data_IF_079829422239
#
_entry.id   IF_079829422239
#
_cell.length_a   1.000
_cell.length_b   1.000
_cell.length_c   1.000
_cell.angle_alpha   90.00
_cell.angle_beta   90.00
_cell.angle_gamma   90.00
#
_symmetry.space_group_name_H-M   'P 1'
#
loop_
_entity.id
_entity.type
_entity.pdbx_description
1 polymer ?
#
# COMPACT_ATOMS: atom_id res chain seq x y z
N UNK A 1 -3.47 35.73 3.04
CA UNK A 1 -2.79 37.31 2.97
C UNK A 1 -3.71 38.19 1.75
N UNK A 2 -3.25 37.67 0.35
CA UNK A 2 -4.10 38.58 -0.92
C UNK A 2 -5.57 38.53 -0.31
N UNK A 3 -6.16 37.25 0.12
CA UNK A 3 -7.54 37.64 0.55
C UNK A 3 -8.15 38.53 1.36
N UNK A 4 -7.17 38.31 2.78
CA UNK A 4 -7.58 39.65 3.74
C UNK A 4 -7.50 40.68 3.36
N UNK A 5 -6.47 40.85 2.61
CA UNK A 5 -6.08 42.10 1.88
C UNK A 5 -7.43 42.93 1.60
N UNK A 6 -7.67 42.07 0.57
CA UNK A 6 -8.56 42.44 -0.65
C UNK A 6 -10.25 42.23 0.15
N UNK A 7 -10.67 41.58 1.07
CA UNK A 7 -11.64 41.89 2.04
C UNK A 7 -11.58 43.33 2.98
N UNK A 8 -10.17 43.46 3.62
CA UNK A 8 -9.84 44.87 4.24
C UNK A 8 -10.29 46.24 2.79
N UNK A 9 -9.87 46.11 1.93
CA UNK A 9 -10.00 46.78 0.56
C UNK A 9 -11.20 47.30 0.46
N UNK A 10 -12.10 45.69 0.62
CA UNK A 10 -13.72 45.99 0.23
C UNK A 10 -14.63 46.69 1.50
N UNK A 11 -14.32 46.09 2.62
CA UNK A 11 -14.68 46.74 3.68
C UNK A 11 -14.80 48.14 3.75
N UNK A 12 -13.49 48.63 4.05
CA UNK A 12 -12.75 50.31 3.97
C UNK A 12 -13.72 51.03 3.38
N UNK A 13 -13.61 50.75 1.72
CA UNK A 13 -13.99 51.04 0.56
C UNK A 13 -15.73 51.35 0.85
N UNK A 14 -16.25 50.35 1.12
CA UNK A 14 -17.58 50.21 0.89
C UNK A 14 -18.04 51.38 2.74
N UNK A 15 -17.29 50.84 3.78
CA UNK A 15 -17.99 51.97 4.98
C UNK A 15 -17.89 53.30 4.40
N UNK A 16 -16.95 54.05 3.50
CA UNK A 16 -16.17 55.35 3.37
C UNK A 16 -18.08 55.92 1.99
N UNK A 17 -17.96 55.13 1.51
CA UNK A 17 -18.79 55.33 0.51
C UNK A 17 -20.04 55.48 1.79
N UNK A 18 -20.63 54.44 2.09
CA UNK A 18 -21.76 54.33 3.23
C UNK A 18 -21.83 55.87 4.04
N UNK A 19 -20.36 56.06 4.67
CA UNK A 19 -20.28 57.68 5.44
C UNK A 19 -20.96 58.78 4.33
N UNK A 20 -19.93 58.60 3.27
CA UNK A 20 -20.43 59.60 2.50
C UNK A 20 -21.83 59.76 2.18
N UNK A 21 -22.61 58.72 1.76
CA UNK A 21 -23.76 58.87 1.46
C UNK A 21 -24.97 59.19 2.43
N UNK A 22 -24.52 59.06 3.66
CA UNK A 22 -25.12 59.25 4.75
C UNK A 22 -25.32 60.77 5.31
N UNK A 23 -23.98 61.43 4.96
CA UNK A 23 -23.20 62.69 5.60
C UNK A 23 -23.97 63.94 4.10
N UNK A 24 -24.47 63.07 2.91
CA UNK A 24 -24.94 64.28 1.79
C UNK A 24 -26.47 63.75 1.95
N UNK A 25 -27.22 65.44 2.56
CA UNK A 25 -28.30 65.76 2.45
C UNK A 25 -29.20 65.50 1.16
N UNK A 26 -29.02 65.24 -0.02
CA UNK A 26 -29.43 65.55 -0.77
C UNK A 26 -30.03 64.40 -1.67
N UNK A 27 -29.79 62.64 -0.90
CA UNK A 27 -30.55 61.38 -1.41
C UNK A 27 -30.51 60.93 -0.16
N UNK A 28 -31.70 61.07 0.33
CA UNK A 28 -32.13 60.34 1.61
C UNK A 28 -33.36 58.79 0.93
N UNK A 29 -32.75 58.34 -0.23
CA UNK A 29 -33.51 57.31 -0.68
C UNK A 29 -33.47 56.16 0.46
N UNK A 30 -33.63 55.96 1.37
CA UNK A 30 -33.49 54.86 2.57
C UNK A 30 -33.61 53.30 1.61
N UNK A 31 -34.61 52.99 0.44
CA UNK A 31 -34.39 51.88 0.08
C UNK A 31 -33.07 51.60 -0.78
N UNK A 32 -32.52 52.81 -1.63
CA UNK A 32 -31.04 52.66 -2.00
C UNK A 32 -29.54 52.57 -1.02
N UNK A 33 -30.08 52.97 0.37
CA UNK A 33 -29.19 52.57 1.26
C UNK A 33 -29.16 50.93 2.24
N UNK A 34 -30.48 50.65 1.71
CA UNK A 34 -30.04 49.25 2.26
C UNK A 34 -30.51 48.50 1.40
N UNK A 35 -29.97 48.79 0.20
CA UNK A 35 -29.65 47.82 -1.31
C UNK A 35 -28.24 47.51 -1.51
N UNK A 36 -27.87 49.12 -0.99
CA UNK A 36 -26.20 49.27 -0.89
C UNK A 36 -25.73 48.31 0.03
N UNK A 37 -26.38 48.38 0.90
CA UNK A 37 -25.79 47.62 2.35
C UNK A 37 -25.66 45.86 1.87
N UNK A 38 -27.15 45.69 1.48
CA UNK A 38 -27.21 43.96 0.81
C UNK A 38 -26.03 44.19 -0.34
N UNK A 39 -26.19 44.61 -0.87
CA UNK A 39 -24.93 44.93 -1.85
C UNK A 39 -23.68 44.27 -1.35
N UNK A 40 -23.20 45.43 0.13
CA UNK A 40 -21.86 44.74 0.23
C UNK A 40 -22.01 43.46 1.54
N UNK A 41 -22.93 42.84 1.72
CA UNK A 41 -23.29 41.10 1.90
C UNK A 41 -23.39 40.46 1.27
N UNK A 42 -24.10 40.37 -0.22
CA UNK A 42 -23.64 39.69 -1.61
C UNK A 42 -22.09 39.38 -1.57
N UNK A 43 -21.64 40.44 -1.73
CA UNK A 43 -19.90 40.87 -1.86
C UNK A 43 -19.14 40.03 -1.77
N UNK A 44 -19.39 40.50 0.15
CA UNK A 44 -18.41 39.52 1.46
C UNK A 44 -18.83 38.03 0.64
N UNK A 45 -20.38 37.47 0.95
CA UNK A 45 -20.86 36.44 0.69
C UNK A 45 -20.14 35.64 -0.41
N UNK A 46 -19.74 36.48 -1.70
CA UNK A 46 -18.93 35.90 -2.76
C UNK A 46 -17.75 35.88 -2.97
N UNK A 47 -17.21 37.07 -2.06
CA UNK A 47 -15.49 36.51 -1.96
C UNK A 47 -15.16 35.02 -1.01
N UNK A 48 -16.24 35.19 0.48
CA UNK A 48 -16.02 34.29 0.96
C UNK A 48 -16.02 32.77 -0.16
N UNK A 49 -17.29 32.34 -0.62
CA UNK A 49 -17.21 31.58 -1.25
C UNK A 49 -15.52 30.77 -2.36
N UNK A 50 -15.23 32.61 -3.04
CA UNK A 50 -14.32 32.24 -4.01
C UNK A 50 -13.17 31.66 -2.88
N UNK A 51 -13.15 32.31 -2.01
CA UNK A 51 -12.05 31.69 -0.53
C UNK A 51 -11.66 30.51 -0.59
N UNK A 52 -13.00 29.86 -0.24
CA UNK A 52 -13.32 28.49 0.15
C UNK A 52 -12.55 27.52 -1.57
N UNK A 53 -13.20 28.12 -2.47
CA UNK A 53 -12.67 27.62 -3.91
C UNK A 53 -11.48 27.57 -4.10
N UNK A 54 -11.15 28.63 -3.25
CA UNK A 54 -9.64 28.70 -3.72
C UNK A 54 -8.70 28.18 -3.13
N UNK A 55 -9.27 27.54 -1.68
CA UNK A 55 -8.40 26.65 -0.72
C UNK A 55 -8.78 25.44 -0.87
N UNK A 56 -9.26 24.98 -1.17
CA UNK A 56 -10.11 23.29 -2.14
C UNK A 56 -8.63 23.08 -2.91
N UNK A 57 -8.58 24.20 -4.05
CA UNK A 57 -7.55 24.20 -5.42
C UNK A 57 -6.24 24.46 -4.88
N UNK A 58 -6.35 24.98 -4.17
CA UNK A 58 -4.45 25.40 -3.32
C UNK A 58 -4.18 23.54 -2.76
N UNK A 59 -5.14 22.95 -2.36
CA UNK A 59 -4.85 21.59 -1.49
C UNK A 59 -4.56 20.57 -2.45
N UNK A 60 -5.12 21.02 -3.96
CA UNK A 60 -4.36 19.51 -4.80
C UNK A 60 -3.42 19.84 -5.85
N UNK A 61 -2.84 21.03 -5.18
CA UNK A 61 -1.13 21.01 -5.50
C UNK A 61 -0.07 20.06 -4.34
N UNK A 62 0.30 19.13 -5.41
CA UNK A 62 1.55 18.10 -4.24
C UNK A 62 2.46 19.05 -3.83
N UNK A 63 2.57 19.13 -2.59
CA UNK A 63 3.76 20.27 -2.32
C UNK A 63 4.41 19.28 -1.08
N UNK A 64 3.68 18.11 -0.86
CA UNK A 64 4.42 16.91 0.15
C UNK A 64 4.55 15.91 0.06
N UNK A 65 5.56 14.82 -0.06
CA UNK A 65 5.39 13.50 -0.08
C UNK A 65 5.20 12.75 1.09
N UNK A 66 4.69 12.29 1.39
CA UNK A 66 4.37 10.35 2.82
C UNK A 66 4.81 9.63 2.43
N UNK A 67 6.07 9.18 3.62
CA UNK A 67 5.92 7.62 3.63
C UNK A 67 5.18 7.05 4.42
N UNK A 68 4.36 6.05 3.96
CA UNK A 68 3.72 5.58 5.00
C UNK A 68 4.17 3.77 5.32
N UNK A 69 5.00 3.72 6.63
CA UNK A 69 5.54 2.20 7.06
C UNK A 69 4.90 1.29 7.86
N UNK A 70 4.15 0.52 7.61
CA UNK A 70 3.70 -0.42 8.69
C UNK A 70 4.88 -1.32 9.46
N UNK A 71 4.78 -0.94 10.97
CA UNK A 71 5.79 -1.26 11.80
C UNK A 71 6.23 -2.61 11.62
N UNK A 72 5.25 -3.47 11.49
CA UNK A 72 4.88 -5.03 12.08
C UNK A 72 5.87 -5.49 10.99
N UNK A 73 5.80 -4.92 9.42
CA UNK A 73 5.90 -6.40 8.39
C UNK A 73 7.18 -5.00 7.46
N UNK A 74 7.09 -3.33 7.60
CA UNK A 74 8.05 -3.17 6.95
C UNK A 74 7.91 -2.75 5.49
N UNK A 75 5.57 -3.17 5.41
CA UNK A 75 5.25 -2.45 3.87
C UNK A 75 5.28 -1.29 4.04
N UNK A 76 5.92 -0.75 2.96
CA UNK A 76 5.74 0.97 2.47
C UNK A 76 5.14 1.48 1.15
N UNK A 77 4.44 2.47 1.29
CA UNK A 77 3.74 3.47 0.57
C UNK A 77 4.63 4.41 0.43
N UNK A 78 4.22 5.36 -0.54
CA UNK A 78 4.87 6.77 -1.13
C UNK A 78 3.45 7.52 -1.41
N UNK A 79 2.97 8.47 -1.04
CA UNK A 79 1.94 9.23 -1.34
C UNK A 79 2.20 10.88 -1.65
N UNK A 80 1.50 11.26 -2.54
CA UNK A 80 1.64 13.18 -2.82
C UNK A 80 0.71 13.43 -2.42
N UNK A 81 0.95 14.70 -1.47
CA UNK A 81 -0.13 15.72 -0.73
C UNK A 81 -0.30 16.62 -1.01
N UNK A 82 -0.92 17.66 -0.87
CA UNK A 82 -1.16 19.04 -0.51
C UNK A 82 -0.97 19.89 0.33
N UNK A 83 -0.99 20.86 0.59
CA UNK A 83 -1.43 21.64 2.11
C UNK A 83 -2.88 21.05 2.77
N UNK A 84 -2.22 19.78 3.87
CA UNK A 84 -2.76 19.57 4.54
C UNK A 84 -2.87 19.53 6.40
N UNK A 85 -3.43 19.28 7.12
CA UNK A 85 -3.21 19.21 8.55
C UNK A 85 -2.92 17.99 8.60
N UNK A 86 -2.06 17.51 9.73
CA UNK A 86 -1.40 16.32 10.41
C UNK A 86 -2.76 15.46 10.51
N UNK A 87 -4.06 15.81 11.18
CA UNK A 87 -5.59 14.70 11.36
C UNK A 87 -6.11 14.76 9.79
N UNK A 88 -6.30 15.68 8.94
CA UNK A 88 -6.27 15.84 7.60
C UNK A 88 -5.46 14.38 7.12
N UNK A 89 -4.17 14.44 6.98
CA UNK A 89 -3.27 13.65 6.49
C UNK A 89 -3.48 12.28 7.29
N UNK A 90 -3.47 12.05 8.08
CA UNK A 90 -3.97 10.78 9.00
C UNK A 90 -5.18 10.43 8.61
N UNK A 91 -6.07 10.68 8.16
CA UNK A 91 -7.07 10.34 7.68
C UNK A 91 -7.21 9.75 5.91
N UNK A 92 -6.64 10.45 5.60
CA UNK A 92 -6.48 10.29 4.18
C UNK A 92 -5.33 9.15 3.98
N UNK A 93 -4.39 8.88 4.57
CA UNK A 93 -3.00 7.59 4.94
C UNK A 93 -4.28 6.50 5.19
N UNK A 94 -5.05 6.85 6.07
CA UNK A 94 -6.15 5.47 6.24
C UNK A 94 -6.77 5.07 5.43
N UNK A 95 -7.25 5.46 4.70
CA UNK A 95 -8.21 5.45 3.37
C UNK A 95 -7.73 5.11 2.34
N UNK A 96 -6.06 5.70 1.99
CA UNK A 96 -5.01 4.58 0.87
C UNK A 96 -4.68 3.57 1.90
N UNK A 97 -4.17 3.40 2.68
CA UNK A 97 -3.75 2.06 3.44
C UNK A 97 -4.35 0.98 3.03
N UNK A 98 -6.21 1.13 3.25
CA UNK A 98 -6.65 0.48 3.14
C UNK A 98 -7.33 -0.10 1.42
N UNK A 99 -6.47 0.34 0.22
CA UNK A 99 -6.52 0.54 -0.34
C UNK A 99 -4.96 -0.03 -0.77
N UNK A 100 -4.24 0.20 -0.92
CA UNK A 100 -3.08 0.12 -1.61
C UNK A 100 -1.77 -0.88 -0.66
N UNK A 101 -2.00 -1.31 0.49
CA UNK A 101 -1.80 -1.92 1.69
C UNK A 101 -1.85 -3.61 1.22
N UNK A 102 -0.83 -4.73 1.38
CA UNK A 102 -1.12 -5.40 1.49
C UNK A 102 -1.96 -6.36 3.08
N UNK A 103 -2.56 -7.29 3.01
CA UNK A 103 -3.24 -7.58 4.36
C UNK A 103 -1.83 -8.04 5.22
N UNK A 104 -2.53 -7.23 6.40
CA UNK A 104 -1.08 -7.89 7.61
C UNK A 104 -1.54 -9.31 8.11
N UNK A 105 -0.21 -9.91 7.57
CA UNK A 105 -0.52 -11.55 8.28
C UNK A 105 0.48 -11.52 9.47
N UNK A 106 0.19 -11.51 10.84
CA UNK A 106 0.87 -11.96 11.54
C UNK A 106 1.64 -13.37 11.62
N UNK A 107 1.21 -14.13 11.22
CA UNK A 107 1.71 -15.66 10.94
C UNK A 107 3.22 -15.33 10.60
N UNK A 108 3.69 -14.68 9.24
CA UNK A 108 4.58 -14.24 8.55
C UNK A 108 5.63 -14.36 9.55
N UNK A 109 5.50 -13.06 10.53
CA UNK A 109 6.34 -12.55 11.21
C UNK A 109 7.18 -13.62 12.40
N UNK A 110 6.32 -14.87 12.97
CA UNK A 110 7.37 -15.70 13.29
C UNK A 110 7.80 -16.57 12.35
N UNK A 111 8.05 -16.61 11.26
CA UNK A 111 8.37 -17.86 10.84
C UNK A 111 9.86 -18.49 10.95
N UNK A 112 10.44 -17.09 10.68
CA UNK A 112 12.47 -17.61 11.81
C UNK A 112 12.51 -18.17 12.60
N UNK A 113 11.56 -18.37 13.99
CA UNK A 113 12.26 -18.19 15.50
C UNK A 113 11.64 -19.57 15.41
N UNK A 114 10.79 -20.52 14.76
CA UNK A 114 10.26 -21.61 15.13
C UNK A 114 11.45 -22.49 14.30
N UNK A 115 12.15 -22.36 12.92
CA UNK A 115 12.58 -23.45 12.50
C UNK A 115 14.16 -23.58 13.50
N UNK A 116 14.62 -22.07 13.59
CA UNK A 116 15.51 -21.84 14.84
C UNK A 116 15.93 -23.29 15.64
N UNK A 117 14.58 -23.42 16.25
CA UNK A 117 14.01 -23.65 17.37
C UNK A 117 14.75 -25.40 17.50
N UNK A 118 13.86 -26.01 16.27
CA UNK A 118 13.91 -27.43 15.46
C UNK A 118 15.30 -27.91 15.16
N UNK A 119 15.77 -26.60 14.70
CA UNK A 119 17.06 -27.63 14.22
C UNK A 119 17.86 -27.90 15.50
N UNK A 120 18.06 -26.52 17.07
CA UNK A 120 18.44 -26.91 18.08
C UNK A 120 18.31 -28.36 18.61
N UNK A 121 16.80 -28.66 18.45
CA UNK A 121 16.00 -29.89 19.08
C UNK A 121 16.59 -31.19 18.92
N UNK A 122 17.51 -30.85 17.28
CA UNK A 122 17.85 -32.23 16.72
C UNK A 122 19.13 -32.82 17.42
N UNK A 123 20.03 -32.34 18.20
CA UNK A 123 20.77 -32.66 18.82
C UNK A 123 20.85 -33.81 20.20
N UNK A 124 20.45 -35.09 19.93
CA UNK A 124 20.53 -36.02 20.72
C UNK A 124 22.02 -36.29 21.10
N UNK A 125 22.68 -36.11 22.26
CA UNK A 125 23.88 -36.85 22.30
C UNK A 125 23.50 -37.98 23.08
N UNK A 126 23.83 -39.09 22.50
CA UNK A 126 23.65 -40.28 22.89
C UNK A 126 24.83 -40.91 23.99
N UNK A 127 24.63 -40.91 25.56
CA UNK A 127 26.28 -41.49 25.82
C UNK A 127 25.86 -42.90 25.79
N UNK A 128 27.24 -43.33 24.79
CA UNK A 128 27.56 -44.63 25.29
C UNK A 128 27.99 -44.86 26.02
N UNK A 129 27.55 -45.31 27.03
CA UNK A 129 27.93 -46.01 28.39
C UNK A 129 29.20 -47.35 28.14
N UNK A 130 30.36 -46.44 28.51
CA UNK A 130 31.71 -47.59 28.64
C UNK A 130 31.99 -46.84 30.22
N UNK A 131 32.00 -48.07 30.56
CA UNK A 131 32.76 -48.19 32.36
C UNK A 131 34.07 -48.01 32.20
N UNK A 132 34.54 -47.04 32.43
CA UNK A 132 35.97 -47.02 33.29
C UNK A 132 36.74 -45.51 33.10
N UNK A 133 37.13 -45.25 34.28
CA UNK A 133 38.45 -44.46 34.75
C UNK A 133 37.93 -42.69 34.50
N UNK A 134 38.86 -42.00 35.29
CA UNK A 134 39.33 -40.59 35.35
C UNK A 134 38.67 -39.46 34.56
N UNK A 135 38.27 -38.22 35.16
CA UNK A 135 38.77 -36.85 35.23
C UNK A 135 38.41 -36.53 33.52
N UNK A 136 37.34 -36.20 32.62
CA UNK A 136 37.11 -34.90 32.10
C UNK A 136 36.33 -34.71 31.55
N UNK A 137 35.08 -34.35 32.32
CA UNK A 137 34.27 -34.22 31.71
C UNK A 137 33.47 -32.72 31.71
N UNK A 138 34.89 -31.73 31.77
CA UNK A 138 34.36 -30.68 32.17
C UNK A 138 35.21 -29.86 30.59
N UNK A 139 36.28 -30.71 30.04
CA UNK A 139 36.51 -30.40 28.49
C UNK A 139 35.33 -30.57 27.50
N UNK A 140 34.74 -31.81 27.52
CA UNK A 140 33.20 -31.92 26.42
C UNK A 140 32.62 -30.58 26.48
N UNK A 141 32.12 -30.68 27.76
CA UNK A 141 31.39 -29.29 28.15
C UNK A 141 31.46 -28.29 27.71
N UNK A 142 33.44 -27.38 27.50
CA UNK A 142 34.06 -26.35 26.97
C UNK A 142 33.62 -26.29 26.04
N UNK A 143 34.11 -27.69 24.83
CA UNK A 143 33.80 -27.69 23.78
C UNK A 143 32.72 -27.56 22.71
N UNK A 144 31.56 -27.94 23.70
CA UNK A 144 30.30 -27.99 23.29
C UNK A 144 29.76 -26.32 23.50
N UNK A 145 30.06 -26.05 24.70
CA UNK A 145 29.75 -24.40 24.73
C UNK A 145 30.42 -23.53 23.71
N UNK A 146 31.92 -24.07 23.44
CA UNK A 146 32.74 -23.21 22.63
C UNK A 146 32.19 -22.92 20.90
N UNK A 147 31.50 -24.54 20.97
CA UNK A 147 30.90 -24.66 19.31
C UNK A 147 29.39 -23.88 19.56
N UNK A 148 28.74 -23.98 19.98
CA UNK A 148 27.68 -23.32 20.50
C UNK A 148 27.47 -21.80 20.38
N UNK A 149 29.04 -21.18 20.91
CA UNK A 149 29.34 -19.86 20.98
C UNK A 149 29.46 -19.77 19.32
N UNK A 150 30.49 -20.23 18.54
CA UNK A 150 30.15 -20.09 17.28
C UNK A 150 29.03 -20.59 16.28
N UNK A 151 28.79 -21.38 16.37
CA UNK A 151 27.44 -21.21 16.32
C UNK A 151 26.37 -20.10 16.13
N UNK A 152 26.66 -19.42 17.21
CA UNK A 152 25.71 -17.83 17.62
C UNK A 152 26.02 -17.27 16.46
N UNK A 153 27.46 -17.23 16.34
CA UNK A 153 27.74 -16.06 15.47
C UNK A 153 27.31 -16.01 14.00
N UNK A 154 27.18 -17.27 13.51
CA UNK A 154 26.45 -18.03 12.35
C UNK A 154 25.27 -17.85 12.01
N UNK A 155 24.55 -17.53 12.84
CA UNK A 155 23.27 -17.81 13.02
C UNK A 155 22.18 -16.67 12.01
N UNK A 156 22.89 -15.85 12.26
CA UNK A 156 22.78 -14.35 11.23
C UNK A 156 22.64 -14.60 9.70
N UNK A 157 23.71 -15.58 9.32
CA UNK A 157 24.02 -16.20 7.95
C UNK A 157 22.70 -17.30 7.53
N UNK A 158 22.43 -18.04 8.72
CA UNK A 158 21.60 -19.53 8.68
C UNK A 158 19.70 -18.79 8.64
N UNK A 159 19.33 -17.78 9.70
CA UNK A 159 18.65 -16.71 8.52
C UNK A 159 18.14 -16.47 7.32
N UNK A 160 19.07 -15.88 6.38
CA UNK A 160 18.85 -15.06 5.39
C UNK A 160 19.06 -16.40 4.62
N UNK A 161 19.96 -17.72 4.51
CA UNK A 161 19.25 -18.91 3.89
C UNK A 161 17.82 -19.47 4.47
N UNK A 162 17.29 -19.84 5.53
CA UNK A 162 16.23 -19.85 5.47
C UNK A 162 15.11 -19.20 5.05
N UNK A 163 15.35 -17.96 4.84
CA UNK A 163 14.15 -16.81 4.48
C UNK A 163 14.07 -17.08 2.60
N UNK A 164 15.74 -17.53 2.24
CA UNK A 164 15.45 -17.36 0.86
C UNK A 164 15.24 -18.99 0.54
N UNK A 165 15.33 -19.94 1.06
CA UNK A 165 14.39 -21.38 1.56
C UNK A 165 13.03 -21.07 1.57
N UNK A 166 12.66 -20.67 2.46
CA UNK A 166 11.26 -20.39 2.27
C UNK A 166 10.48 -19.74 1.22
N UNK A 167 11.43 -18.86 0.47
CA UNK A 167 10.73 -17.98 -0.79
C UNK A 167 10.75 -18.86 -1.87
N UNK A 168 12.05 -20.31 -2.11
CA UNK A 168 11.99 -20.90 -3.07
C UNK A 168 10.90 -22.00 -3.04
N UNK A 169 10.63 -22.47 -1.56
CA UNK A 169 9.11 -23.03 -1.14
C UNK A 169 8.15 -22.43 -1.71
N UNK A 170 7.82 -21.43 -1.50
CA UNK A 170 6.73 -20.54 -2.12
C UNK A 170 6.69 -20.51 -3.61
N UNK A 171 7.64 -19.86 -4.16
CA UNK A 171 7.83 -19.94 -5.73
C UNK A 171 7.55 -21.43 -6.11
N UNK A 172 8.24 -22.67 -5.70
CA UNK A 172 8.14 -23.68 -6.47
C UNK A 172 6.26 -23.78 -5.99
N UNK A 173 5.54 -23.98 -4.89
CA UNK A 173 4.41 -23.85 -4.62
C UNK A 173 3.89 -22.99 -5.83
N UNK A 174 3.96 -21.96 -6.24
CA UNK A 174 3.08 -20.61 -6.72
C UNK A 174 3.22 -21.36 -7.74
N UNK A 175 4.59 -21.84 -8.74
CA UNK A 175 4.49 -22.70 -10.43
C UNK A 175 3.60 -23.74 -10.26
N UNK A 176 3.72 -24.64 -9.42
CA UNK A 176 3.09 -26.39 -9.53
C UNK A 176 0.81 -25.49 -9.39
N UNK A 177 0.82 -24.81 -8.30
CA UNK A 177 -0.54 -24.16 -8.45
C UNK A 177 -0.74 -23.39 -9.96
N UNK A 178 -0.50 -22.43 -10.20
CA UNK A 178 -0.39 -21.55 -11.48
C UNK A 178 -0.77 -23.22 -12.79
N UNK A 179 -0.30 -23.67 -12.77
CA UNK A 179 -0.11 -25.02 -13.97
C UNK A 179 -1.32 -26.09 -13.62
N UNK A 180 -1.45 -26.15 -11.95
CA UNK A 180 -2.69 -27.10 -11.75
C UNK A 180 -3.64 -25.88 -12.13
N UNK A 181 -3.64 -25.30 -12.16
CA UNK A 181 -5.23 -24.16 -12.15
C UNK A 181 -5.49 -23.93 -13.61
N UNK A 182 -4.39 -23.46 -14.84
CA UNK A 182 -4.58 -23.34 -16.04
C UNK A 182 -5.12 -25.26 -16.44
N UNK A 183 -4.07 -26.19 -16.52
CA UNK A 183 -5.18 -27.68 -16.78
C UNK A 183 -6.23 -28.01 -16.51
N UNK A 184 -6.96 -27.24 -15.02
CA UNK A 184 -7.95 -27.95 -14.32
C UNK A 184 -9.32 -26.74 -15.50
N UNK A 185 -8.53 -25.31 -15.80
CA UNK A 185 -9.56 -24.43 -16.46
C UNK A 185 -9.58 -25.11 -18.40
N UNK A 186 -8.48 -25.69 -18.82
CA UNK A 186 -8.71 -25.99 -19.45
C UNK A 186 -9.26 -27.41 -19.79
N UNK A 187 -9.08 -27.96 -18.88
CA UNK A 187 -10.11 -29.80 -18.95
C UNK A 187 -11.25 -29.60 -19.19
N UNK A 188 -12.03 -28.16 -18.05
CA UNK A 188 -13.63 -27.92 -18.21
C UNK A 188 -13.71 -26.92 -19.47
N UNK A 189 -13.08 -26.49 -20.07
CA UNK A 189 -13.24 -25.50 -21.45
C UNK A 189 -13.80 -27.21 -22.45
N UNK A 190 -12.60 -27.99 -22.52
CA UNK A 190 -13.05 -28.84 -23.34
C UNK A 190 -14.03 -29.77 -23.54
N UNK A 191 -14.51 -30.07 -22.25
CA UNK A 191 -16.04 -31.17 -21.92
C UNK A 191 -17.20 -29.74 -22.15
N UNK A 192 -17.08 -28.57 -21.83
CA UNK A 192 -18.02 -27.24 -22.44
C UNK A 192 -17.85 -27.37 -24.28
N UNK A 193 -16.99 -27.75 -24.74
CA UNK A 193 -16.73 -27.99 -26.29
C UNK A 193 -17.81 -29.33 -26.91
N UNK A 194 -16.88 -30.15 -26.12
CA UNK A 194 -17.90 -31.64 -26.34
C UNK A 194 -19.46 -31.65 -25.60
N UNK A 195 -19.50 -31.35 -24.20
CA UNK A 195 -21.31 -30.89 -24.72
C UNK A 195 -22.04 -29.89 -25.27
N UNK A 196 -21.28 -29.13 -25.85
CA UNK A 196 -21.83 -28.17 -27.24
C UNK A 196 -22.13 -28.55 -28.75
N UNK A 197 -21.33 -29.72 -28.29
CA UNK A 197 -21.96 -30.95 -29.45
C UNK A 197 -22.65 -32.19 -29.33
N UNK A 198 -23.16 -32.27 -28.07
CA UNK A 198 -24.13 -33.19 -27.79
C UNK A 198 -24.74 -32.25 -26.55
N UNK A 199 -26.32 -32.01 -26.48
CA UNK A 199 -26.95 -31.10 -25.87
C UNK A 199 -27.68 -31.89 -25.02
N UNK A 200 -26.64 -32.86 -24.00
CA UNK A 200 -27.49 -33.06 -23.00
C UNK A 200 -26.43 -32.52 -21.32
N UNK A 201 -27.77 -31.58 -20.86
CA UNK A 201 -27.36 -31.22 -19.20
C UNK A 201 -26.43 -29.89 -19.89
N UNK A 202 -26.90 -28.67 -20.25
CA UNK A 202 -25.83 -27.21 -19.44
C UNK A 202 -25.26 -27.45 -18.29
N UNK A 203 -24.08 -27.80 -17.76
CA UNK A 203 -23.73 -27.48 -16.57
C UNK A 203 -23.55 -26.47 -15.71
N UNK A 204 -24.10 -26.81 -14.58
CA UNK A 204 -24.78 -25.73 -13.92
C UNK A 204 -23.22 -24.98 -13.18
N UNK A 205 -22.64 -23.76 -13.31
CA UNK A 205 -21.50 -23.21 -12.82
C UNK A 205 -21.13 -23.59 -11.33
N UNK A 206 -21.65 -23.46 -10.39
CA UNK A 206 -21.57 -24.44 -9.30
C UNK A 206 -21.15 -25.80 -9.83
N UNK A 207 -21.37 -26.49 -10.16
CA UNK A 207 -20.88 -28.02 -10.54
C UNK A 207 -19.96 -27.80 -11.12
N UNK A 208 -19.84 -26.86 -12.30
CA UNK A 208 -18.55 -26.76 -12.89
C UNK A 208 -16.64 -26.63 -11.97
N UNK A 209 -17.68 -25.24 -11.23
CA UNK A 209 -16.80 -24.57 -10.02
C UNK A 209 -15.85 -25.92 -8.97
N UNK A 210 -17.34 -26.67 -8.71
CA UNK A 210 -16.55 -28.25 -7.94
C UNK A 210 -15.58 -29.04 -8.88
N UNK A 211 -16.17 -29.42 -9.79
CA UNK A 211 -14.77 -29.51 -10.35
C UNK A 211 -13.50 -29.72 -10.87
N UNK A 212 -13.61 -28.29 -11.57
CA UNK A 212 -12.28 -27.23 -10.98
C UNK A 212 -11.83 -27.65 -10.13
N UNK A 213 -12.23 -27.19 -8.80
CA UNK A 213 -11.80 -27.44 -7.25
C UNK A 213 -11.14 -28.49 -6.93
N UNK A 214 -12.24 -30.05 -7.24
CA UNK A 214 -11.98 -31.12 -7.31
C UNK A 214 -9.91 -31.41 -7.60
N UNK A 215 -9.59 -30.63 -8.76
CA UNK A 215 -8.77 -31.07 -9.93
C UNK A 215 -7.19 -30.26 -9.12
N UNK A 216 -8.06 -28.66 -8.66
CA UNK A 216 -6.69 -27.95 -8.25
C UNK A 216 -6.30 -27.56 -6.27
N UNK A 217 -7.20 -28.36 -5.68
CA UNK A 217 -7.61 -28.47 -4.55
C UNK A 217 -6.39 -28.63 -3.80
N UNK A 218 -5.65 -29.54 -4.06
CA UNK A 218 -4.10 -29.89 -3.24
C UNK A 218 -2.83 -29.14 -3.79
N UNK A 219 -2.66 -28.64 -4.93
CA UNK A 219 -1.88 -27.26 -4.72
C UNK A 219 -2.49 -26.38 -4.33
N UNK A 220 -3.43 -25.87 -4.32
CA UNK A 220 -3.93 -24.29 -3.63
C UNK A 220 -4.11 -24.53 -2.17
N UNK A 221 -4.10 -25.85 -1.12
CA UNK A 221 -3.87 -25.96 0.12
C UNK A 221 -2.70 -25.81 0.32
N UNK A 222 -1.58 -26.19 -0.57
CA UNK A 222 -0.43 -26.32 -0.20
C UNK A 222 0.33 -25.00 -0.27
N UNK A 223 -0.23 -24.31 -1.18
CA UNK A 223 0.24 -22.98 -1.49
C UNK A 223 -0.14 -22.33 -0.54
N UNK A 224 -1.69 -22.39 0.37
CA UNK A 224 -2.77 -21.40 1.49
C UNK A 224 -1.71 -22.01 2.67
N UNK A 225 -0.78 -22.76 2.72
CA UNK A 225 -0.63 -22.95 4.05
C UNK A 225 0.78 -22.77 4.15
N UNK A 226 1.59 -23.18 2.92
CA UNK A 226 2.81 -22.15 2.89
C UNK A 226 2.64 -20.59 3.22
N UNK A 227 1.90 -19.94 2.50
CA UNK A 227 1.77 -18.61 2.84
C UNK A 227 0.87 -18.15 4.16
N UNK A 228 0.43 -19.19 4.44
CA UNK A 228 0.04 -18.53 5.74
C UNK A 228 -1.72 -17.80 5.57
N UNK A 229 -2.10 -18.44 4.33
CA UNK A 229 -3.14 -17.51 4.12
C UNK A 229 -4.65 -18.27 3.92
N UNK A 230 -4.82 -19.64 5.09
CA UNK A 230 -5.86 -20.50 5.36
C UNK A 230 -6.83 -19.88 5.72
N UNK A 231 -6.97 -18.62 6.94
CA UNK A 231 -8.02 -17.75 7.90
C UNK A 231 -9.01 -17.63 6.57
N UNK A 232 -8.17 -16.53 5.71
CA UNK A 232 -8.36 -15.55 4.40
C UNK A 232 -9.50 -16.54 3.68
N UNK A 233 -9.34 -17.67 3.27
CA UNK A 233 -9.59 -18.83 2.17
C UNK A 233 -10.43 -19.52 2.57
N UNK A 234 -11.66 -19.70 3.00
CA UNK A 234 -12.35 -20.64 2.75
C UNK A 234 -12.89 -21.77 1.57
N UNK A 235 -13.02 -22.47 2.05
CA UNK A 235 -13.34 -23.68 0.78
C UNK A 235 -14.59 -22.90 0.16
N UNK A 236 -15.30 -22.44 0.76
CA UNK A 236 -16.60 -21.88 0.29
C UNK A 236 -16.53 -20.84 -0.24
N UNK A 237 -15.78 -19.88 -0.30
CA UNK A 237 -14.85 -18.35 -0.72
C UNK A 237 -14.32 -18.60 -1.97
N UNK A 238 -13.70 -19.68 -2.15
CA UNK A 238 -12.92 -20.07 -3.46
C UNK A 238 -14.30 -21.03 -4.22
N UNK A 239 -14.67 -21.19 -3.81
CA UNK A 239 -16.06 -21.91 -4.70
C UNK A 239 -16.44 -20.96 -5.36
N UNK A 240 -17.11 -19.87 -4.46
CA UNK A 240 -18.01 -18.81 -5.25
C UNK A 240 -17.53 -18.26 -5.79
N UNK A 241 -16.07 -17.54 -6.04
CA UNK A 241 -15.13 -17.00 -6.60
C UNK A 241 -14.79 -17.74 -8.11
N UNK A 242 -14.65 -19.63 -8.08
CA UNK A 242 -14.94 -20.31 -9.10
C UNK A 242 -16.07 -19.69 -10.10
N UNK A 243 -17.40 -19.79 -9.52
CA UNK A 243 -18.73 -19.95 -10.09
C UNK A 243 -18.72 -18.28 -10.46
N UNK A 244 -18.42 -17.43 -9.83
CA UNK A 244 -18.31 -16.16 -10.35
C UNK A 244 -17.02 -16.00 -11.47
N UNK A 245 -15.64 -16.46 -11.59
CA UNK A 245 -14.92 -16.80 -12.74
C UNK A 245 -15.39 -17.48 -14.08
N UNK A 246 -16.40 -18.39 -13.73
CA UNK A 246 -16.91 -19.33 -15.18
C UNK A 246 -18.08 -18.77 -15.36
N UNK A 247 -19.00 -17.75 -14.46
CA UNK A 247 -19.90 -16.88 -15.31
C UNK A 247 -19.59 -15.83 -15.83
N UNK A 248 -18.51 -15.48 -15.64
CA UNK A 248 -17.84 -14.06 -16.55
C UNK A 248 -16.69 -14.52 -17.60
N UNK A 249 -16.52 -15.61 -17.68
CA UNK A 249 -15.46 -16.30 -18.70
C UNK A 249 -14.55 -15.78 -18.47
N UNK A 250 -13.79 -15.09 -17.39
CA UNK A 250 -12.60 -15.22 -16.95
C UNK A 250 -11.57 -16.35 -17.21
N UNK A 251 -10.33 -15.55 -17.22
CA UNK A 251 -9.23 -16.53 -17.22
C UNK A 251 -8.94 -16.96 -16.38
N UNK A 252 -8.37 -18.46 -16.22
CA UNK A 252 -7.14 -18.69 -14.99
C UNK A 252 -6.37 -17.84 -14.43
N UNK A 253 -5.72 -16.76 -14.72
CA UNK A 253 -5.14 -16.00 -14.38
C UNK A 253 -5.45 -14.87 -13.66
N UNK A 254 -7.24 -14.71 -14.47
CA UNK A 254 -7.92 -14.04 -13.83
C UNK A 254 -8.36 -14.54 -11.82
N UNK A 255 -8.47 -16.12 -12.07
CA UNK A 255 -8.96 -16.45 -10.84
C UNK A 255 -7.56 -16.18 -9.87
N UNK A 256 -6.42 -17.05 -10.51
CA UNK A 256 -5.46 -16.37 -9.31
C UNK A 256 -5.01 -15.45 -8.92
N UNK A 257 -5.28 -13.81 -9.45
CA UNK A 257 -5.10 -12.86 -9.43
C UNK A 257 -5.54 -12.82 -7.39
N UNK A 258 -6.56 -13.16 -6.81
CA UNK A 258 -7.40 -13.05 -5.43
C UNK A 258 -6.11 -13.59 -4.80
N UNK A 259 -5.44 -14.85 -4.89
CA UNK A 259 -4.52 -15.52 -3.91
C UNK A 259 -2.97 -15.65 -4.59
N UNK A 260 -2.47 -14.71 -5.65
CA UNK A 260 -1.56 -14.05 -5.78
C UNK A 260 -0.87 -13.25 -5.39
N UNK A 261 -1.33 -12.18 -5.77
CA UNK A 261 -1.54 -10.94 -5.56
C UNK A 261 -1.81 -10.84 -4.07
N UNK A 262 -1.02 -9.91 -3.03
CA UNK A 262 -2.08 -10.03 -1.81
C UNK A 262 -2.52 -8.40 -1.84
N UNK A 263 -3.98 -8.71 -2.24
CA UNK A 263 -5.38 -7.97 -2.43
C UNK A 263 -5.36 -6.47 -1.07
N UNK A 264 -5.92 -5.38 -1.57
CA UNK A 264 -6.36 -4.71 -0.67
C UNK A 264 -6.74 -4.83 0.81
N UNK A 265 -6.63 -4.48 2.03
CA UNK A 265 -6.36 -4.79 3.37
C UNK A 265 -8.06 -5.20 3.44
N UNK A 266 -8.75 -4.43 2.55
CA UNK A 266 -10.41 -4.02 3.01
C UNK A 266 -11.27 -5.67 1.95
N UNK A 267 -10.14 -6.48 1.42
CA UNK A 267 -11.36 -7.85 0.65
C UNK A 267 -11.07 -8.77 2.23
N UNK A 268 -10.34 -8.77 3.05
CA UNK A 268 -10.35 -9.88 4.14
C UNK A 268 -10.74 -9.60 5.45
N UNK A 269 -11.11 -8.47 5.75
CA UNK A 269 -11.72 -7.88 7.04
C UNK A 269 -13.51 -7.90 7.01
N UNK A 270 -13.97 -9.15 7.62
CA UNK A 270 -15.50 -9.70 7.35
C UNK A 270 -15.83 -8.76 8.84
N UNK A 271 -15.45 -8.60 9.35
CA UNK A 271 -15.35 -7.95 10.60
C UNK A 271 -15.00 -6.43 10.85
N UNK A 272 -15.88 -5.58 10.42
CA UNK A 272 -15.83 -4.30 10.02
C UNK A 272 -15.56 -3.32 11.41
N UNK A 273 -15.76 -3.85 12.96
CA UNK A 273 -15.96 -2.79 13.55
C UNK A 273 -14.34 -2.84 14.52
N UNK A 274 -13.48 -3.97 14.49
CA UNK A 274 -12.10 -3.79 15.35
C UNK A 274 -11.19 -2.56 14.45
N UNK A 275 -11.54 -3.17 13.07
CA UNK A 275 -10.76 -2.78 12.13
C UNK A 275 -10.62 -0.67 11.67
N UNK A 276 -11.75 -0.20 12.57
CA UNK A 276 -11.83 1.12 12.77
C UNK A 276 -11.12 1.87 13.33
N UNK A 277 -10.79 1.50 14.88
CA UNK A 277 -10.00 2.55 15.80
C UNK A 277 -8.13 2.08 16.02
N UNK A 278 -8.55 3.24 15.42
CA UNK A 278 -6.89 4.11 14.90
C UNK A 278 -6.30 5.13 15.87
N UNK A 279 -5.79 5.30 16.90
CA UNK A 279 -4.78 6.44 17.31
C UNK A 279 -3.99 7.01 16.90
N UNK A 280 -4.27 8.41 16.42
CA UNK A 280 -3.14 9.58 16.06
C UNK A 280 -1.93 9.74 17.39
N UNK A 281 -0.85 9.84 17.35
CA UNK A 281 0.08 10.08 18.15
C UNK A 281 0.97 11.14 17.00
N UNK A 282 1.18 12.11 17.02
CA UNK A 282 1.97 13.24 16.61
C UNK A 282 2.71 14.22 18.12
N UNK A 283 4.06 14.28 18.05
CA UNK A 283 4.74 15.23 18.85
C UNK A 283 4.40 17.06 18.70
N UNK A 284 3.78 17.29 16.80
CA UNK A 284 3.41 18.39 16.96
C UNK A 284 1.55 18.45 16.90
N UNK A 285 0.74 19.52 17.59
CA UNK A 285 -0.18 19.71 17.68
C UNK A 285 -0.96 19.13 16.18
N UNK A 286 -2.02 18.53 16.44
CA UNK A 286 -2.45 17.27 14.85
C UNK A 286 -3.29 18.86 14.23
N UNK A 287 -3.75 19.38 15.09
CA UNK A 287 -4.62 20.72 14.12
C UNK A 287 -3.40 21.33 12.94
N UNK A 288 -2.38 21.02 12.94
CA UNK A 288 -1.37 22.09 12.70
C UNK A 288 -1.28 21.50 10.57
N UNK A 289 -0.79 22.00 9.81
CA UNK A 289 -0.35 22.03 9.07
C UNK A 289 0.84 21.03 8.43
N UNK A 290 0.97 20.04 7.84
CA UNK A 290 1.90 19.92 7.27
C UNK A 290 2.71 20.26 7.35
N UNK A 291 4.61 19.70 8.01
CA UNK A 291 5.64 20.79 7.32
C UNK A 291 6.65 19.36 7.18
N UNK A 292 7.80 19.75 6.50
CA UNK A 292 8.96 18.90 6.00
C UNK A 292 9.48 18.50 7.39
N UNK A 293 9.52 17.20 7.49
CA UNK A 293 10.54 16.20 8.47
C UNK A 293 9.51 16.18 9.37
N UNK A 294 8.28 16.35 9.49
CA UNK A 294 6.68 15.75 10.33
C UNK A 294 7.25 14.20 10.28
N UNK A 295 6.89 13.94 11.76
CA UNK A 295 6.35 12.70 11.80
C UNK A 295 5.21 11.89 12.41
N UNK A 296 4.14 11.30 12.63
CA UNK A 296 3.23 10.90 12.97
C UNK A 296 2.98 9.39 13.00
N UNK A 297 2.48 8.89 13.77
CA UNK A 297 2.19 7.72 13.81
C UNK A 297 0.67 7.40 14.41
N UNK A 298 0.07 6.37 13.30
CA UNK A 298 -1.25 5.83 13.73
C UNK A 298 -1.24 4.46 14.46
N UNK A 299 -1.23 4.30 15.43
CA UNK A 299 -1.31 3.00 16.12
C UNK A 299 -2.56 2.30 15.90
N UNK A 300 -2.52 0.81 16.28
CA UNK A 300 -3.69 0.29 16.53
C UNK A 300 -3.16 -1.26 16.68
N UNK A 301 -4.33 -1.46 17.71
CA UNK A 301 -3.90 -2.44 18.67
C UNK A 301 -2.70 -3.87 18.33
N UNK A 302 -2.47 -4.23 17.12
CA UNK A 302 -1.67 -4.97 16.31
C UNK A 302 -0.18 -4.71 15.81
N UNK A 303 -0.39 -3.34 15.32
CA UNK A 303 0.81 -2.39 14.81
C UNK A 303 0.39 -1.39 14.65
N UNK A 304 1.54 -0.65 14.20
CA UNK A 304 1.59 1.15 13.61
C UNK A 304 1.69 1.44 12.39
N UNK A 305 0.82 2.74 12.03
CA UNK A 305 1.64 3.21 10.78
C UNK A 305 2.37 4.30 11.22
N UNK A 306 4.19 4.16 10.69
CA UNK A 306 4.79 5.59 11.32
C UNK A 306 4.40 6.36 9.84
N UNK A 307 4.15 7.75 9.64
CA UNK A 307 4.26 8.46 8.79
C UNK A 307 5.21 9.52 8.50
N UNK A 308 6.06 9.53 7.56
CA UNK A 308 7.06 10.87 7.28
C UNK A 308 6.88 11.58 6.40
N UNK A 309 6.74 12.78 6.76
CA UNK A 309 6.83 13.45 5.72
C UNK A 309 7.88 14.23 5.01
N UNK A 310 8.08 14.48 3.54
CA UNK A 310 9.18 14.92 3.10
C UNK A 310 8.79 16.54 2.18
N UNK A 311 9.10 17.74 2.12
CA UNK A 311 8.52 18.60 1.21
C UNK A 311 8.85 18.40 0.06
N UNK A 312 8.17 18.29 -1.69
CA UNK A 312 9.05 17.96 -2.62
C UNK A 312 9.26 19.17 -2.92
N UNK A 313 10.72 19.20 -3.50
CA UNK A 313 11.64 20.02 -3.98
C UNK A 313 10.74 20.50 -5.39
N UNK A 314 11.42 22.00 -5.22
CA UNK A 314 11.28 22.50 -6.68
C UNK A 314 11.75 22.69 -7.45
N UNK A 315 10.99 21.94 -8.82
CA UNK A 315 11.91 22.25 -10.12
C UNK A 315 11.80 23.19 -10.62
N UNK A 316 13.41 23.65 -11.32
CA UNK A 316 13.18 24.65 -12.25
C UNK A 316 13.86 24.29 -13.71
N UNK A 317 12.58 24.34 -14.51
CA UNK A 317 13.41 24.01 -15.67
C UNK A 317 13.51 25.15 -16.55
N UNK A 318 15.05 25.02 -17.43
CA UNK A 318 15.85 25.31 -18.50
C UNK A 318 14.96 24.91 -19.29
N UNK A 319 14.84 25.37 -20.84
CA UNK A 319 14.50 25.11 -22.09
C UNK A 319 15.90 25.87 -22.79
N UNK A 320 17.00 24.74 -23.26
CA UNK A 320 17.82 25.48 -24.30
C UNK A 320 17.64 24.76 -25.84
N UNK A 321 17.42 25.79 -26.48
CA UNK A 321 17.26 25.40 -28.05
C UNK A 321 18.49 25.21 -28.37
N UNK A 322 18.34 24.01 -28.90
CA UNK A 322 19.72 23.48 -29.82
C UNK A 322 19.67 23.01 -31.07
N UNK A 323 19.95 24.65 -32.46
CA UNK A 323 19.77 24.53 -33.45
C UNK A 323 19.93 23.33 -34.55
N UNK A 324 19.03 22.75 -35.34
CA UNK A 324 19.24 21.20 -35.55
C UNK A 324 20.79 21.38 -36.46
N UNK A 325 21.10 22.29 -37.19
CA UNK A 325 22.38 23.00 -37.78
C UNK A 325 23.66 22.67 -36.97
N UNK A 326 23.27 22.70 -35.82
CA UNK A 326 24.73 22.37 -34.93
C UNK A 326 24.84 20.81 -34.81
N UNK A 327 24.10 19.87 -35.25
CA UNK A 327 24.36 18.19 -35.61
C UNK A 327 25.02 17.84 -36.78
N UNK A 328 25.61 18.79 -37.37
CA UNK A 328 26.69 18.68 -38.87
C UNK A 328 28.21 18.63 -38.58
N UNK A 329 28.22 16.90 -38.12
CA UNK A 329 29.24 16.16 -38.55
C UNK A 329 30.20 16.36 -39.62
N UNK A 330 31.06 16.97 -39.82
CA UNK A 330 32.48 17.98 -40.90
C UNK A 330 33.03 16.13 -41.10
N UNK A 331 33.01 14.97 -42.21
CA UNK A 331 33.47 14.06 -42.12
C UNK A 331 34.63 14.82 -43.27
N UNK A 332 35.92 14.74 -42.02
CA UNK A 332 37.04 15.17 -42.53
C UNK A 332 37.79 14.15 -43.52
N UNK A 333 37.27 13.95 -44.73
CA UNK A 333 37.97 13.00 -45.72
C UNK A 333 39.90 13.16 -45.44
N UNK A 334 41.02 12.89 -44.79
CA UNK A 334 42.27 12.70 -44.90
C UNK A 334 42.37 11.79 -46.58
N UNK A 335 42.77 12.98 -47.51
CA UNK A 335 43.20 12.64 -48.75
C UNK A 335 44.57 11.92 -48.64
N UNK A 336 44.53 11.18 -47.91
CA UNK A 336 46.41 10.36 -48.44
C UNK A 336 45.99 8.98 -48.89
N UNK A 337 45.71 8.76 -50.11
CA UNK A 337 45.99 7.95 -51.12
C UNK A 337 45.49 8.83 -52.52
N UNK A 338 47.32 8.74 -53.07
CA UNK A 338 47.41 9.64 -54.23
C UNK A 338 47.19 7.83 -55.00
N UNK A 339 46.82 7.54 -56.34
CA UNK A 339 46.56 6.94 -57.00
C UNK A 339 48.22 6.25 -57.38
#
# INVERSE_FOLDING_TARGET
>A
ALLMVLVFLLVVSYWLFYGVRILDPRERSYQGVVQYAVSLVDALLFLHYLAVVLLELRQLQPQFTLKAVRSADGASRFYNVGHLSIQRAAVWILENYYQDFPVYNPALLNLPKSVLSKKMSGFKVYSLGEENSTNNSTGQSRAVIAAAARRRDNSHNEYYYEEAEHDRRVRKRRARLVVAVEEAFTHIKRLQEEDQKNPREIMDPREAAQAIFASMARAMQKYLRTTKQQPYHTMESILQHLEFCITHDMTPKAFLERYLTAGPTIQYHKDRWLAKQWTLVSEEPVTNGLKDGVVFVLKRQDFSLVVSTKKIPFFKLSEEFVDPKSHKFVMRLQSETSV
#
